data_IF_935162167686
#
_entry.id   IF_935162167686
#
_cell.length_a   1.000
_cell.length_b   1.000
_cell.length_c   1.000
_cell.angle_alpha   90.00
_cell.angle_beta   90.00
_cell.angle_gamma   90.00
#
_symmetry.space_group_name_H-M   'P 1'
#
loop_
_entity.id
_entity.type
_entity.pdbx_description
1 polymer ?
#
# COMPACT_ATOMS: atom_id res chain seq x y z
N UNK A 1 -18.89 15.58 21.41
CA UNK A 1 -18.35 14.45 19.97
C UNK A 1 -17.14 15.13 19.44
N UNK A 2 -16.76 16.00 19.20
CA UNK A 2 -15.92 17.47 18.56
C UNK A 2 -14.35 16.67 19.22
N UNK A 3 -13.87 16.81 20.76
CA UNK A 3 -12.91 16.40 21.80
C UNK A 3 -12.60 15.30 21.60
N UNK A 4 -13.45 14.07 21.12
CA UNK A 4 -13.45 12.34 21.11
C UNK A 4 -12.54 12.58 19.53
N UNK A 5 -13.51 13.04 18.61
CA UNK A 5 -13.06 12.85 17.02
C UNK A 5 -11.26 13.70 16.78
N UNK A 6 -11.46 14.76 17.55
CA UNK A 6 -9.72 15.46 17.59
C UNK A 6 -8.94 14.15 18.38
N UNK A 7 -9.21 13.48 19.52
CA UNK A 7 -8.58 12.83 19.70
C UNK A 7 -7.65 11.49 19.16
N UNK A 8 -9.00 11.25 18.25
CA UNK A 8 -8.82 10.05 16.85
C UNK A 8 -7.81 10.76 16.11
N UNK A 9 -8.53 12.15 15.49
CA UNK A 9 -7.16 12.56 14.50
C UNK A 9 -6.08 12.29 14.92
N UNK A 10 -5.42 13.19 16.08
CA UNK A 10 -4.40 13.12 16.80
C UNK A 10 -3.44 11.84 16.83
N UNK A 11 -4.68 10.81 17.51
CA UNK A 11 -3.82 9.56 17.27
C UNK A 11 -3.55 8.80 15.86
N UNK A 12 -4.12 8.86 14.68
CA UNK A 12 -3.66 9.10 13.38
C UNK A 12 -3.10 9.51 12.67
N UNK A 13 -2.99 10.79 13.16
CA UNK A 13 -2.04 11.88 12.31
C UNK A 13 -0.57 11.04 12.99
N UNK A 14 -0.39 10.65 14.49
CA UNK A 14 0.61 10.26 15.00
C UNK A 14 0.92 9.00 14.29
N UNK A 15 0.14 8.08 14.21
CA UNK A 15 0.79 6.68 13.54
C UNK A 15 0.97 7.04 12.03
N UNK A 16 0.43 8.14 11.43
CA UNK A 16 0.83 7.68 10.24
C UNK A 16 2.11 8.93 9.81
N UNK A 17 2.88 9.83 11.06
CA UNK A 17 4.07 9.73 11.17
C UNK A 17 4.98 8.84 11.41
N UNK A 18 5.00 7.98 12.18
CA UNK A 18 5.39 6.30 12.50
C UNK A 18 5.50 5.75 11.28
N UNK A 19 4.51 5.63 10.47
CA UNK A 19 4.59 4.69 9.33
C UNK A 19 5.44 5.73 7.82
N UNK A 20 5.59 7.06 7.96
CA UNK A 20 6.52 7.72 7.38
C UNK A 20 7.99 7.70 7.44
N UNK A 21 8.12 7.34 8.95
CA UNK A 21 9.62 6.90 8.97
C UNK A 21 10.30 5.83 8.68
N UNK A 22 8.91 4.85 8.67
CA UNK A 22 9.44 3.30 8.35
C UNK A 22 9.91 3.61 6.66
N UNK A 23 8.95 3.84 5.88
CA UNK A 23 9.29 4.45 4.63
C UNK A 23 10.81 5.20 4.26
N UNK A 24 11.23 5.81 5.00
CA UNK A 24 12.82 6.17 4.93
C UNK A 24 14.00 5.46 4.91
N UNK A 25 13.60 3.99 5.56
CA UNK A 25 14.69 3.29 5.68
C UNK A 25 14.11 2.27 4.59
N UNK A 26 15.67 1.82 3.40
CA UNK A 26 14.55 1.43 2.15
C UNK A 26 14.79 0.23 2.37
N UNK A 27 15.82 -1.02 3.07
CA UNK A 27 15.26 -1.94 3.70
C UNK A 27 14.27 -2.99 4.47
N UNK A 28 13.55 -1.85 5.43
CA UNK A 28 12.38 -2.24 5.91
C UNK A 28 11.01 -1.89 5.04
N UNK A 29 11.17 -0.76 4.54
CA UNK A 29 10.47 -0.19 3.35
C UNK A 29 9.63 -1.41 2.18
N UNK A 30 11.34 -1.66 1.84
CA UNK A 30 10.85 -3.44 0.59
C UNK A 30 10.29 -4.60 1.72
N UNK A 31 10.90 -4.74 2.95
CA UNK A 31 10.18 -6.20 3.99
C UNK A 31 8.63 -5.26 3.66
N UNK A 32 8.59 -4.81 4.29
CA UNK A 32 6.92 -3.91 4.30
C UNK A 32 6.10 -4.41 2.68
N UNK A 33 6.38 -3.44 1.71
CA UNK A 33 6.13 -3.80 0.71
C UNK A 33 5.75 -5.44 -0.05
N UNK A 34 6.86 -6.54 0.67
CA UNK A 34 6.63 -7.71 0.21
C UNK A 34 5.32 -8.37 1.24
N UNK A 35 5.20 -7.95 2.25
CA UNK A 35 4.66 -8.46 3.07
C UNK A 35 3.34 -7.94 2.96
N UNK A 36 3.26 -6.48 2.39
CA UNK A 36 1.30 -6.25 1.95
C UNK A 36 1.27 -7.29 0.68
N UNK A 37 2.36 -7.15 -0.14
CA UNK A 37 1.75 -7.88 -0.97
C UNK A 37 1.11 -9.58 -1.13
N UNK A 38 2.25 -9.94 -0.13
CA UNK A 38 1.70 -11.71 0.80
C UNK A 38 0.18 -11.72 1.21
N UNK A 39 0.24 -10.42 2.22
CA UNK A 39 -1.40 -10.27 2.64
C UNK A 39 -2.60 -9.98 1.43
N UNK A 40 -1.76 -9.20 0.19
CA UNK A 40 -3.22 -9.05 -0.35
C UNK A 40 -3.68 -10.28 -1.18
N UNK A 41 -2.08 -11.26 -1.71
CA UNK A 41 -2.78 -12.34 -2.20
C UNK A 41 -3.25 -13.14 -1.06
N UNK A 42 -2.85 -13.27 -0.17
CA UNK A 42 -3.37 -14.58 0.98
C UNK A 42 -5.21 -13.77 1.15
N UNK A 43 -5.42 -13.37 0.79
CA UNK A 43 -6.97 -12.26 0.81
C UNK A 43 -7.72 -12.92 -0.22
N UNK A 44 -7.19 -12.52 -1.49
CA UNK A 44 -7.47 -12.52 -2.95
C UNK A 44 -7.57 -13.87 -3.44
N UNK A 45 -6.93 -14.54 -3.16
CA UNK A 45 -6.69 -16.38 -3.87
C UNK A 45 -7.06 -16.22 -5.11
N UNK A 46 -6.40 -15.29 -5.67
CA UNK A 46 -6.86 -15.57 -7.38
C UNK A 46 -5.40 -15.87 -7.99
N UNK A 47 -5.53 -16.64 -9.25
CA UNK A 47 -3.97 -16.84 -9.74
C UNK A 47 -3.50 -16.35 -10.73
N UNK A 48 -3.97 -14.78 -10.62
CA UNK A 48 -3.31 -13.65 -11.62
C UNK A 48 -3.52 -12.31 -11.08
N UNK A 49 -3.55 -11.07 -10.75
CA UNK A 49 -3.84 -9.96 -10.01
C UNK A 49 -2.98 -9.31 -10.67
N UNK A 50 -3.94 -7.98 -10.91
CA UNK A 50 -3.28 -6.94 -11.74
C UNK A 50 -2.85 -5.53 -9.98
N UNK A 51 -1.27 -5.38 -10.33
CA UNK A 51 -1.13 -4.62 -9.22
C UNK A 51 -0.87 -3.19 -9.30
N UNK A 52 -1.40 -2.14 -8.68
CA UNK A 52 -0.95 -0.69 -8.83
C UNK A 52 -0.21 -0.45 -7.96
N UNK A 53 0.83 0.28 -8.10
CA UNK A 53 1.31 1.05 -6.95
C UNK A 53 1.48 2.44 -7.24
N UNK A 54 2.49 3.22 -6.23
CA UNK A 54 2.63 4.87 -6.87
C UNK A 54 3.98 4.63 -7.60
N UNK A 55 4.11 5.53 -8.93
CA UNK A 55 5.01 5.43 -9.73
C UNK A 55 6.97 5.39 -8.91
N UNK A 56 6.65 6.07 -7.70
CA UNK A 56 8.23 6.32 -7.23
C UNK A 56 8.58 4.94 -6.86
N UNK A 57 7.27 4.15 -6.04
CA UNK A 57 7.69 2.79 -5.33
C UNK A 57 7.89 1.42 -6.36
N UNK A 58 7.90 1.65 -7.81
CA UNK A 58 7.53 0.86 -8.91
C UNK A 58 8.73 -0.03 -9.14
N UNK A 59 10.06 0.52 -8.92
CA UNK A 59 10.96 0.09 -8.70
C UNK A 59 11.53 -0.87 -7.59
N UNK A 60 10.63 -0.73 -5.73
CA UNK A 60 10.86 -1.81 -5.08
C UNK A 60 9.75 -2.89 -4.97
N UNK A 61 9.24 -2.41 -5.22
CA UNK A 61 7.61 -3.25 -5.87
C UNK A 61 7.89 -4.35 -6.81
N UNK A 62 8.43 -4.11 -8.01
CA UNK A 62 9.03 -5.22 -9.20
C UNK A 62 10.73 -5.99 -8.33
N UNK A 63 11.64 -4.78 -7.20
CA UNK A 63 12.55 -6.13 -6.54
C UNK A 63 11.64 -7.32 -6.09
N UNK A 64 10.54 -7.02 -4.93
CA UNK A 64 10.41 -7.66 -3.64
C UNK A 64 9.08 -9.15 -4.68
N UNK A 65 8.36 -8.71 -5.79
CA UNK A 65 7.57 -9.69 -6.12
C UNK A 65 7.97 -10.99 -6.24
N UNK A 66 9.23 -11.38 -6.40
CA UNK A 66 9.65 -12.68 -6.65
C UNK A 66 9.57 -13.28 -5.15
N UNK A 67 10.09 -12.87 -4.50
CA UNK A 67 10.31 -13.44 -3.09
C UNK A 67 8.21 -13.26 -2.38
N UNK A 68 7.47 -12.20 -2.56
CA UNK A 68 6.39 -12.22 -1.98
C UNK A 68 5.33 -13.33 -2.85
N UNK A 69 5.83 -14.02 -4.19
CA UNK A 69 5.39 -15.11 -4.74
C UNK A 69 5.56 -16.18 -4.54
N UNK A 70 6.59 -16.64 -3.82
CA UNK A 70 7.37 -17.48 -3.23
C UNK A 70 6.95 -17.79 -1.80
N UNK A 71 6.56 -16.87 -1.31
CA UNK A 71 6.02 -16.65 0.33
C UNK A 71 4.69 -16.82 0.18
N UNK A 72 4.06 -16.19 -0.52
CA UNK A 72 2.34 -17.09 -1.00
C UNK A 72 2.41 -18.33 -1.13
N UNK A 73 3.16 -18.83 -2.58
CA UNK A 73 3.17 -20.63 -2.58
C UNK A 73 3.32 -21.19 -1.18
N UNK A 74 3.96 -20.78 -0.43
CA UNK A 74 4.53 -21.81 0.56
C UNK A 74 3.16 -21.33 1.78
N UNK A 75 2.64 -20.76 1.91
CA UNK A 75 2.00 -20.29 2.98
C UNK A 75 0.27 -20.88 2.18
N UNK A 76 -0.20 -21.04 1.20
CA UNK A 76 -1.25 -21.26 0.55
C UNK A 76 -1.00 -22.00 -0.04
N UNK A 77 -0.27 -22.86 -0.07
CA UNK A 77 0.39 -24.51 -0.70
C UNK A 77 -0.26 -24.53 -1.92
N UNK A 78 0.06 -23.86 -2.55
CA UNK A 78 -0.52 -23.37 -4.08
C UNK A 78 0.91 -23.27 -5.14
N UNK A 79 0.67 -22.86 -6.43
CA UNK A 79 1.39 -22.46 -7.29
C UNK A 79 1.40 -21.06 -7.70
N UNK A 80 2.70 -20.41 -7.99
CA UNK A 80 2.78 -19.14 -8.01
C UNK A 80 1.56 -18.49 -8.39
N UNK A 81 0.96 -17.41 -8.19
CA UNK A 81 0.28 -16.61 -8.99
C UNK A 81 0.88 -15.49 -10.20
N UNK A 82 0.33 -15.44 -10.87
CA UNK A 82 0.65 -14.37 -12.07
C UNK A 82 0.37 -12.75 -11.70
N UNK A 83 1.44 -11.94 -11.42
CA UNK A 83 1.41 -10.48 -10.61
C UNK A 83 1.54 -9.43 -12.21
N UNK A 84 0.82 -9.20 -12.52
CA UNK A 84 0.78 -8.28 -13.40
C UNK A 84 0.88 -6.87 -13.04
N UNK A 85 2.01 -5.77 -13.17
CA UNK A 85 2.17 -4.72 -12.18
C UNK A 85 1.48 -3.67 -13.45
N UNK A 86 0.61 -2.95 -13.26
CA UNK A 86 0.12 -1.57 -13.68
C UNK A 86 0.93 -0.27 -14.05
N UNK A 87 1.35 -0.25 -15.38
CA UNK A 87 2.05 0.75 -15.98
C UNK A 87 1.69 1.99 -16.42
N UNK A 88 -0.03 1.75 -16.50
CA UNK A 88 -0.73 3.00 -16.43
C UNK A 88 -1.64 3.53 -15.72
N UNK A 89 -1.86 3.33 -15.18
CA UNK A 89 -2.36 3.80 -14.05
C UNK A 89 -1.89 3.79 -12.79
N UNK A 90 -1.46 5.08 -12.18
CA UNK A 90 -0.70 4.95 -10.77
C UNK A 90 -1.88 5.36 -9.38
N UNK A 91 -0.95 4.62 -8.51
CA UNK A 91 -1.73 5.53 -7.37
C UNK A 91 -1.17 6.98 -7.64
N UNK A 92 -1.96 7.73 -6.59
CA UNK A 92 -1.67 9.29 -6.13
C UNK A 92 0.20 9.12 -5.17
N UNK A 93 0.70 10.14 -5.21
CA UNK A 93 2.00 10.36 -4.66
C UNK A 93 2.09 10.15 -3.16
N UNK A 94 2.75 10.84 -2.58
CA UNK A 94 2.65 10.39 -1.41
C UNK A 94 2.10 12.24 -0.96
N UNK A 95 1.80 12.15 0.35
CA UNK A 95 1.04 14.09 0.23
C UNK A 95 2.59 14.54 1.09
N UNK A 96 2.57 15.51 0.35
CA UNK A 96 4.22 16.57 0.76
C UNK A 96 3.46 17.25 1.99
N UNK A 97 4.73 17.75 2.73
CA UNK A 97 4.34 18.40 4.42
C UNK A 97 3.81 19.71 4.10
N UNK A 98 3.66 20.33 2.75
CA UNK A 98 3.45 21.41 2.40
C UNK A 98 1.37 21.59 1.69
N UNK A 99 1.09 20.61 1.82
CA UNK A 99 -0.07 21.22 1.47
C UNK A 99 -1.17 20.92 2.50
N UNK A 100 -1.86 21.48 2.95
CA UNK A 100 -2.86 21.76 3.85
C UNK A 100 -4.24 21.39 3.24
N UNK A 101 -4.55 20.75 3.80
CA UNK A 101 -5.86 19.91 3.85
C UNK A 101 -6.46 19.75 2.05
N UNK A 102 -5.75 19.01 1.46
CA UNK A 102 -6.55 18.55 0.13
C UNK A 102 -6.65 17.42 0.41
N UNK A 103 -8.10 17.36 0.35
CA UNK A 103 -9.26 16.29 1.23
C UNK A 103 -9.22 15.09 0.47
N UNK A 104 -8.52 14.09 0.69
CA UNK A 104 -8.79 12.61 0.03
C UNK A 104 -9.79 12.59 0.25
N UNK A 105 -10.90 12.95 -1.56
CA UNK A 105 -12.17 12.13 -1.36
C UNK A 105 -12.28 10.72 -1.95
N UNK A 106 -11.79 10.02 -0.68
CA UNK A 106 -11.65 8.59 -0.84
C UNK A 106 -13.11 7.92 -0.90
N UNK A 107 -14.33 8.58 -1.16
CA UNK A 107 -15.47 8.31 -1.34
C UNK A 107 -16.13 9.50 -2.85
N UNK A 108 -16.50 8.58 -3.80
CA UNK A 108 -17.51 9.47 -4.95
C UNK A 108 -18.73 9.20 -4.49
N UNK A 109 -19.31 9.78 -3.30
CA UNK A 109 -20.37 10.48 -3.66
C UNK A 109 -20.72 11.18 -4.87
N UNK A 110 -21.04 10.32 -6.06
CA UNK A 110 -21.80 10.97 -7.03
C UNK A 110 -22.87 11.08 -6.96
N UNK A 111 -23.76 12.08 -6.17
CA UNK A 111 -25.47 12.40 -5.87
C UNK A 111 -25.43 13.15 -7.17
N UNK A 112 -26.48 13.06 -8.30
CA UNK A 112 -26.83 13.97 -9.31
C UNK A 112 -27.77 14.91 -9.25
#
# INVERSE_FOLDING_TARGET
VQAQDDLVNSMKEDATKQLLRVSHNHHEYKNLLKELVVQGLLRLKEPAVLLRCRKEDHHHVESVLHSAKNEYASKAEVHHPEILVDHDVYLPPSPSSHDSHERFCFWRCCAG
#
